data_IF_060165037875
#
_entry.id   IF_060165037875
#
_cell.length_a   1.000
_cell.length_b   1.000
_cell.length_c   1.000
_cell.angle_alpha   90.00
_cell.angle_beta   90.00
_cell.angle_gamma   90.00
#
_symmetry.space_group_name_H-M   'P 1'
#
loop_
_entity.id
_entity.type
_entity.pdbx_description
1 polymer ?
#
# COMPACT_ATOMS: atom_id res chain seq x y z
N UNK A 1 4.50 -10.76 8.89
CA UNK A 1 3.29 -10.26 9.14
C UNK A 1 3.19 -8.61 8.83
N UNK A 2 4.79 -7.81 9.39
CA UNK A 2 4.62 -6.32 9.60
C UNK A 2 5.29 -6.01 7.76
N UNK A 3 5.86 -6.82 7.33
CA UNK A 3 6.24 -6.51 5.96
C UNK A 3 5.27 -6.70 5.10
N UNK A 4 4.02 -7.62 6.16
CA UNK A 4 3.36 -7.79 4.49
C UNK A 4 2.25 -6.64 5.20
N UNK A 5 2.15 -6.48 6.01
CA UNK A 5 0.86 -5.28 6.05
C UNK A 5 1.43 -4.33 5.18
N UNK A 6 2.61 -4.11 5.09
CA UNK A 6 3.61 -2.69 4.80
C UNK A 6 3.34 -2.73 3.35
N UNK A 7 3.56 -3.78 2.75
CA UNK A 7 4.00 -4.81 1.11
C UNK A 7 2.35 -4.66 0.74
N UNK A 8 1.02 -5.00 1.66
CA UNK A 8 0.03 -4.88 0.84
C UNK A 8 -0.67 -3.27 0.86
N UNK A 9 -0.38 -2.65 2.04
CA UNK A 9 -0.87 -1.17 1.60
C UNK A 9 0.11 -0.63 0.74
N UNK A 10 1.60 -0.49 0.36
CA UNK A 10 2.20 -0.02 -0.80
C UNK A 10 1.37 -0.52 -2.13
N UNK A 11 0.82 -1.57 -2.25
CA UNK A 11 0.60 -2.54 -3.75
C UNK A 11 -1.00 -2.07 -3.56
N UNK A 12 -1.76 -1.76 -2.58
CA UNK A 12 -3.27 -1.61 -3.24
C UNK A 12 -2.98 0.58 -3.33
N UNK A 13 -2.07 1.03 -2.61
CA UNK A 13 -2.04 2.65 -3.44
C UNK A 13 -1.84 2.30 -4.49
N UNK A 14 -1.11 1.84 -5.42
CA UNK A 14 -0.22 1.83 -6.51
C UNK A 14 -1.56 1.20 -7.45
N UNK A 15 -2.06 0.31 -7.22
CA UNK A 15 -3.02 -0.42 -7.98
C UNK A 15 -4.14 0.60 -7.74
N UNK A 16 -4.48 1.13 -6.62
CA UNK A 16 -5.71 2.28 -6.81
C UNK A 16 -5.18 3.56 -7.71
N UNK A 17 -4.09 3.59 -7.61
CA UNK A 17 -3.75 5.17 -8.57
C UNK A 17 -4.03 4.46 -10.04
N UNK A 18 -3.06 3.43 -10.37
CA UNK A 18 -2.51 3.29 -11.76
C UNK A 18 -3.43 1.93 -11.90
N UNK A 19 -5.07 2.16 -11.67
CA UNK A 19 -5.96 0.97 -12.41
C UNK A 19 -5.99 0.76 -13.79
N UNK A 20 -5.08 1.60 -14.13
CA UNK A 20 -5.37 0.93 -15.97
C UNK A 20 -3.99 0.15 -16.38
N UNK A 21 -2.94 -0.11 -15.45
CA UNK A 21 -2.09 -0.58 -15.53
C UNK A 21 -2.24 -2.43 -15.08
N UNK A 22 -1.86 -3.04 -15.86
CA UNK A 22 -1.74 -4.54 -15.26
C UNK A 22 -0.15 -4.87 -14.50
N UNK A 23 0.56 -4.65 -14.94
CA UNK A 23 2.05 -4.22 -14.34
C UNK A 23 2.29 -3.65 -14.20
N UNK A 24 3.31 -3.37 -12.57
CA UNK A 24 3.54 -1.88 -11.70
C UNK A 24 5.16 -2.20 -11.23
N UNK A 25 5.47 -2.90 -12.76
CA UNK A 25 7.30 -3.11 -12.66
C UNK A 25 8.13 -1.95 -12.24
N UNK A 26 8.67 -2.15 -11.25
CA UNK A 26 9.50 -0.34 -10.93
C UNK A 26 8.66 0.82 -10.22
N UNK A 27 7.36 0.20 -10.03
CA UNK A 27 6.79 1.20 -9.38
C UNK A 27 6.75 1.24 -7.85
N UNK A 28 7.48 2.38 -6.86
CA UNK A 28 7.47 2.68 -5.87
C UNK A 28 6.62 3.77 -5.43
N UNK A 29 6.10 3.71 -3.83
CA UNK A 29 5.44 5.03 -3.59
C UNK A 29 5.79 6.25 -4.05
N UNK A 30 7.47 6.13 -3.72
CA UNK A 30 8.76 7.55 -4.24
C UNK A 30 8.51 7.97 -5.89
N UNK A 31 8.27 6.62 -6.51
CA UNK A 31 8.23 7.41 -7.72
C UNK A 31 6.92 7.59 -8.40
N UNK A 32 5.78 7.95 -7.67
CA UNK A 32 4.37 7.46 -8.75
C UNK A 32 4.38 8.83 -9.55
N UNK A 33 5.00 10.36 -8.52
CA UNK A 33 4.91 11.20 -9.46
C UNK A 33 5.34 11.06 -10.98
N UNK A 34 6.79 10.58 -10.88
CA UNK A 34 7.12 9.92 -12.21
C UNK A 34 6.75 9.40 -12.95
N UNK A 35 6.34 8.20 -12.63
CA UNK A 35 5.86 7.22 -12.87
C UNK A 35 4.26 7.37 -13.19
N UNK A 36 3.37 8.79 -12.96
CA UNK A 36 1.86 9.22 -13.76
C UNK A 36 2.28 9.48 -14.61
N UNK A 37 3.93 10.10 -15.36
CA UNK A 37 4.39 11.24 -16.35
C UNK A 37 5.06 9.90 -17.34
N UNK A 38 5.23 9.06 -16.70
CA UNK A 38 5.97 7.91 -17.61
C UNK A 38 4.34 7.48 -18.37
N UNK A 39 3.76 6.84 -17.65
CA UNK A 39 2.36 5.86 -17.57
C UNK A 39 1.47 7.24 -18.82
N UNK A 40 1.47 8.63 -18.91
CA UNK A 40 0.59 9.31 -19.59
C UNK A 40 1.55 9.84 -21.30
N UNK A 41 2.71 9.57 -20.62
CA UNK A 41 3.17 9.40 -21.96
C UNK A 41 3.88 8.61 -23.08
N UNK A 42 3.10 8.64 -24.35
CA UNK A 42 3.40 7.72 -25.27
C UNK A 42 4.69 6.99 -25.74
N UNK A 43 4.46 6.13 -25.74
CA UNK A 43 6.02 5.68 -25.52
C UNK A 43 6.76 5.83 -26.82
N UNK A 44 6.41 5.78 -27.93
CA UNK A 44 6.64 6.03 -29.29
C UNK A 44 6.38 7.36 -30.12
N UNK A 45 5.91 8.15 -29.53
CA UNK A 45 5.42 9.40 -30.06
C UNK A 45 5.88 10.50 -29.02
N UNK A 46 5.93 10.59 -27.89
CA UNK A 46 6.38 11.17 -27.13
C UNK A 46 5.21 12.20 -26.55
N UNK A 47 3.93 12.22 -27.03
CA UNK A 47 2.69 12.72 -26.51
C UNK A 47 2.01 12.46 -25.69
N UNK A 48 2.10 13.48 -25.19
CA UNK A 48 1.56 13.09 -23.67
C UNK A 48 -0.14 13.49 -24.04
N UNK A 49 -0.78 12.07 -22.65
CA UNK A 49 -2.36 12.29 -22.58
C UNK A 49 -2.59 12.93 -21.10
N UNK A 50 -2.77 14.71 -21.87
CA UNK A 50 -2.78 15.42 -20.31
C UNK A 50 -4.26 15.21 -19.65
N UNK A 51 -4.87 14.60 -20.36
CA UNK A 51 -6.79 14.14 -19.75
C UNK A 51 -6.07 13.20 -18.51
N UNK A 52 -5.58 12.09 -19.37
CA UNK A 52 -5.00 10.99 -18.73
C UNK A 52 -4.59 10.89 -17.21
N UNK A 53 -3.14 12.31 -17.60
CA UNK A 53 -2.38 12.62 -16.75
C UNK A 53 -3.02 13.35 -15.54
N UNK A 54 -3.99 14.52 -15.88
CA UNK A 54 -4.81 15.23 -14.90
C UNK A 54 -5.40 13.93 -13.61
N UNK A 55 -6.02 13.26 -14.52
CA UNK A 55 -6.83 12.10 -13.98
C UNK A 55 -5.93 11.32 -12.75
N UNK A 56 -4.72 10.65 -13.33
CA UNK A 56 -3.94 10.53 -12.10
C UNK A 56 -3.45 11.07 -11.37
N UNK A 57 -2.99 12.19 -11.26
CA UNK A 57 -2.70 13.46 -10.47
C UNK A 57 -3.65 13.30 -9.38
N UNK A 58 -5.10 14.07 -9.99
CA UNK A 58 -6.20 14.09 -9.14
C UNK A 58 -6.65 12.95 -8.11
N UNK A 59 -6.32 11.61 -8.53
CA UNK A 59 -6.96 10.56 -7.89
C UNK A 59 -5.39 10.63 -7.06
N UNK A 60 -4.38 10.67 -7.32
CA UNK A 60 -2.90 10.25 -6.28
C UNK A 60 -3.49 11.65 -5.20
N UNK A 61 -3.61 12.74 -5.26
CA UNK A 61 -3.70 13.76 -4.19
C UNK A 61 -4.98 13.70 -3.51
N UNK A 62 -5.86 13.07 -4.21
CA UNK A 62 -7.19 12.73 -3.45
C UNK A 62 -6.92 11.55 -2.24
N UNK A 63 -6.06 10.55 -2.65
CA UNK A 63 -5.84 9.00 -1.61
C UNK A 63 -4.85 10.18 -0.57
N UNK A 64 -4.03 10.66 -1.29
CA UNK A 64 -2.88 11.12 -0.35
C UNK A 64 -3.47 11.70 0.79
N UNK A 65 -4.08 13.07 0.43
CA UNK A 65 -5.09 13.57 1.88
C UNK A 65 -5.71 12.32 2.44
N UNK A 66 -6.85 11.80 1.47
CA UNK A 66 -7.47 10.85 3.05
C UNK A 66 -6.71 9.67 3.37
N UNK A 67 -5.54 9.41 3.31
CA UNK A 67 -4.59 8.90 3.65
C UNK A 67 -3.52 9.53 4.98
N UNK A 68 -3.65 11.20 4.69
CA UNK A 68 -2.96 12.05 5.19
C UNK A 68 -3.80 12.41 6.79
N UNK A 69 -5.54 12.54 6.78
CA UNK A 69 -6.14 12.40 7.83
C UNK A 69 -5.71 11.14 9.13
N UNK A 70 -5.57 9.71 8.09
CA UNK A 70 -5.14 8.69 9.20
C UNK A 70 -4.20 8.75 9.44
N UNK A 71 -2.92 9.88 9.48
CA UNK A 71 -1.38 9.99 9.86
C UNK A 71 -0.27 9.64 8.61
N UNK A 72 -1.05 8.94 7.84
CA UNK A 72 0.01 9.01 6.68
C UNK A 72 1.08 10.00 5.96
N UNK A 73 2.08 9.74 6.18
CA UNK A 73 2.75 10.82 6.23
C UNK A 73 3.82 10.10 4.43
N UNK A 74 3.34 10.71 3.28
CA UNK A 74 4.28 10.51 1.75
C UNK A 74 5.27 10.64 1.64
N UNK A 75 6.17 11.82 2.82
CA UNK A 75 7.20 11.84 2.86
C UNK A 75 8.79 10.55 3.81
N UNK A 76 7.85 10.27 4.22
CA UNK A 76 8.52 8.98 5.70
C UNK A 76 7.83 7.76 5.38
N UNK A 77 6.73 7.34 5.13
CA UNK A 77 5.95 6.47 4.89
C UNK A 77 6.56 5.45 3.87
N UNK A 78 6.44 5.59 2.66
CA UNK A 78 7.13 4.93 1.88
C UNK A 78 9.11 4.57 2.05
N UNK A 79 9.48 5.15 2.23
CA UNK A 79 11.15 4.45 3.29
C UNK A 79 11.07 3.94 4.04
N UNK A 80 9.94 3.94 5.10
CA UNK A 80 9.72 3.14 6.03
C UNK A 80 9.17 1.74 5.53
N UNK A 81 7.96 1.79 4.63
CA UNK A 81 7.36 0.51 4.68
C UNK A 81 8.69 -0.26 3.71
N UNK A 82 9.52 0.11 3.00
CA UNK A 82 10.63 -0.31 2.23
C UNK A 82 11.65 -0.78 3.58
N UNK A 83 11.77 -0.46 4.19
CA UNK A 83 12.49 -0.63 5.65
C UNK A 83 11.78 -1.83 6.04
N UNK A 84 10.69 -1.75 6.30
CA UNK A 84 10.13 -2.98 7.51
C UNK A 84 9.70 -4.33 6.53
N UNK A 85 9.43 -3.87 5.11
CA UNK A 85 9.28 -5.33 4.37
C UNK A 85 10.48 -5.39 3.80
N UNK A 86 11.67 -4.85 3.90
CA UNK A 86 13.30 -5.54 4.09
C UNK A 86 13.71 -5.95 5.15
N UNK A 87 13.07 -5.76 6.10
CA UNK A 87 13.92 -5.79 7.88
C UNK A 87 13.02 -7.04 8.13
N UNK A 88 11.76 -7.30 7.78
CA UNK A 88 10.57 -8.25 8.33
C UNK A 88 10.45 -9.23 7.44
N UNK A 89 11.09 -8.87 6.27
CA UNK A 89 10.33 -9.92 5.23
C UNK A 89 8.58 -10.24 4.95
N UNK A 90 8.64 -10.48 3.72
CA UNK A 90 6.98 -10.39 3.35
C UNK A 90 6.79 -11.76 3.51
N UNK A 91 5.37 -12.52 3.72
CA UNK A 91 5.16 -13.72 3.61
C UNK A 91 4.88 -14.53 2.34
N UNK A 92 5.72 -15.27 2.33
CA UNK A 92 5.68 -16.05 1.21
C UNK A 92 5.33 -17.06 0.70
N UNK A 93 4.67 -17.98 1.67
CA UNK A 93 3.78 -18.67 1.68
C UNK A 93 2.26 -18.42 1.91
N UNK A 94 1.08 -18.47 0.82
CA UNK A 94 0.15 -18.78 1.24
C UNK A 94 -0.13 -19.59 2.36
N UNK A 95 -0.89 -19.59 3.89
CA UNK A 95 -1.51 -20.48 4.70
C UNK A 95 -2.41 -21.61 4.01
N UNK A 96 -1.93 -22.76 4.50
CA UNK A 96 -2.46 -23.83 3.71
C UNK A 96 -4.05 -23.62 3.94
N UNK A 97 -4.51 -23.94 3.04
CA UNK A 97 -6.11 -24.36 3.15
C UNK A 97 -6.21 -24.61 4.23
N UNK A 98 -7.05 -24.41 5.33
CA UNK A 98 -7.70 -25.05 6.36
C UNK A 98 -6.76 -24.03 7.58
N UNK A 99 -6.13 -23.22 7.96
CA UNK A 99 -5.14 -22.32 8.56
C UNK A 99 -6.31 -21.71 9.42
N UNK A 100 -6.42 -21.82 10.65
CA UNK A 100 -7.17 -20.98 11.54
C UNK A 100 -6.97 -19.34 11.33
N UNK A 101 -5.78 -19.21 11.35
CA UNK A 101 -4.88 -18.01 10.74
C UNK A 101 -5.26 -17.27 9.74
N UNK A 102 -5.67 -17.94 8.93
CA UNK A 102 -6.24 -17.09 7.93
C UNK A 102 -7.65 -16.21 7.79
N UNK A 103 -8.94 -16.24 9.00
CA UNK A 103 -8.98 -15.64 9.20
C UNK A 103 -9.07 -14.80 11.04
N UNK A 104 -8.08 -15.11 11.14
CA UNK A 104 -7.58 -14.05 12.30
C UNK A 104 -6.60 -12.81 11.61
N UNK A 105 -5.87 -13.00 10.47
CA UNK A 105 -4.75 -11.77 9.47
C UNK A 105 -5.69 -11.12 8.52
N UNK A 106 -7.61 -11.61 8.64
CA UNK A 106 -8.07 -10.71 8.38
C UNK A 106 -9.11 -9.42 9.12
N UNK A 107 -8.67 -9.99 10.31
CA UNK A 107 -9.53 -9.55 11.68
C UNK A 107 -8.57 -7.96 11.68
N UNK A 108 -8.89 -6.62 11.79
CA UNK A 108 -8.21 -5.99 12.21
C UNK A 108 -8.01 -5.65 13.80
N UNK A 109 -8.74 -6.17 14.52
CA UNK A 109 -8.68 -6.17 16.00
C UNK A 109 -7.90 -7.05 16.68
N UNK A 110 -7.58 -7.93 16.42
CA UNK A 110 -6.61 -8.97 16.19
C UNK A 110 -5.14 -8.78 15.67
N UNK A 111 -4.99 -7.87 14.72
CA UNK A 111 -3.77 -7.24 14.21
C UNK A 111 -3.30 -6.09 15.10
N UNK A 112 -4.13 -5.55 15.59
CA UNK A 112 -3.52 -4.24 16.05
C UNK A 112 -3.28 -4.94 17.48
N UNK A 113 -4.21 -6.04 18.13
CA UNK A 113 -3.69 -6.70 19.54
C UNK A 113 -2.09 -7.15 19.52
N UNK A 114 -2.22 -7.90 18.23
CA UNK A 114 -0.81 -8.41 17.60
C UNK A 114 0.11 -7.40 17.57
N UNK A 115 0.40 -6.01 16.80
CA UNK A 115 1.09 -5.07 16.74
C UNK A 115 1.67 -4.77 18.45
N UNK A 116 0.97 -4.50 19.25
CA UNK A 116 1.05 -4.16 20.52
C UNK A 116 1.88 -5.10 21.05
N UNK A 117 1.33 -6.26 20.77
CA UNK A 117 2.39 -7.50 21.60
C UNK A 117 4.03 -7.33 21.03
N UNK A 118 3.83 -7.42 19.87
CA UNK A 118 5.13 -8.23 18.98
C UNK A 118 5.86 -7.11 18.57
N UNK A 119 5.41 -5.68 18.13
CA UNK A 119 6.22 -4.82 17.57
C UNK A 119 7.13 -4.21 18.93
N UNK A 120 8.56 -3.46 18.21
CA UNK A 120 8.98 -2.91 19.00
C UNK A 120 8.19 -1.21 19.04
N UNK A 121 8.71 -0.86 20.24
CA UNK A 121 7.78 0.28 20.79
C UNK A 121 8.12 1.49 19.88
N UNK A 122 9.07 1.47 18.97
CA UNK A 122 9.48 2.62 18.51
C UNK A 122 8.89 2.66 16.69
N UNK A 123 8.18 1.29 16.54
CA UNK A 123 7.62 1.04 14.84
C UNK A 123 5.89 1.03 15.30
N UNK A 124 5.57 0.71 16.70
CA UNK A 124 4.01 0.41 17.03
C UNK A 124 3.20 1.57 16.58
N UNK A 125 3.49 2.53 16.72
CA UNK A 125 2.65 4.02 16.05
C UNK A 125 2.50 3.96 14.66
N UNK A 126 4.32 3.92 14.14
CA UNK A 126 3.75 3.86 12.53
C UNK A 126 3.19 2.88 11.73
N UNK A 127 3.45 1.19 12.58
CA UNK A 127 2.59 0.01 11.90
C UNK A 127 1.29 0.19 11.87
N UNK A 128 0.65 0.78 13.36
CA UNK A 128 -0.53 1.33 13.39
C UNK A 128 -1.16 1.74 12.67
N UNK A 129 -0.31 3.22 11.82
CA UNK A 129 -1.20 4.03 10.73
C UNK A 129 -0.87 3.47 9.35
N UNK A 130 -0.31 2.29 9.27
CA UNK A 130 -0.27 0.81 7.89
C UNK A 130 -1.41 0.88 7.94
N UNK A 131 -1.68 -0.31 9.39
CA UNK A 131 -2.86 -0.95 9.10
C UNK A 131 -4.12 -0.25 9.03
N UNK A 132 -3.79 0.81 9.82
CA UNK A 132 -5.14 1.91 9.44
C UNK A 132 -5.80 2.44 7.88
N UNK A 133 -4.55 2.58 7.41
CA UNK A 133 -4.99 2.90 5.80
C UNK A 133 -4.83 1.53 5.54
N UNK A 134 -4.27 0.00 5.68
CA UNK A 134 -4.54 -0.77 4.70
C UNK A 134 -6.27 -0.99 4.59
N UNK A 135 -6.81 -1.00 5.98
CA UNK A 135 -8.36 -1.19 6.26
C UNK A 135 -9.17 -0.60 5.33
N UNK A 136 -8.62 1.11 5.62
CA UNK A 136 -9.54 2.02 4.47
C UNK A 136 -9.12 1.86 3.37
N UNK A 137 -8.15 1.48 2.46
CA UNK A 137 -7.97 0.69 1.54
C UNK A 137 -8.67 -0.86 1.06
N UNK A 138 -8.87 -1.19 2.15
CA UNK A 138 -9.68 -2.97 2.19
C UNK A 138 -10.97 -2.35 1.51
N UNK A 139 -11.44 -1.39 2.98
CA UNK A 139 -13.06 -0.55 2.35
C UNK A 139 -13.03 -0.44 1.38
N UNK A 140 -12.18 0.55 0.68
CA UNK A 140 -12.49 1.20 -0.95
C UNK A 140 -12.31 -0.18 -2.01
N UNK A 141 -11.75 -1.29 -2.02
CA UNK A 141 -11.55 -1.91 -2.75
C UNK A 141 -12.79 -3.44 -2.81
N UNK A 142 -13.12 -3.54 -1.83
CA UNK A 142 -13.89 -4.26 -1.19
C UNK A 142 -13.05 -5.77 -0.92
N UNK A 143 -11.37 -5.83 -0.77
CA UNK A 143 -10.96 -7.18 -0.77
C UNK A 143 -10.50 -7.12 0.76
N UNK A 144 -10.03 -8.91 0.99
CA UNK A 144 -9.57 -9.31 2.35
C UNK A 144 -8.33 -8.38 2.90
N UNK A 145 -7.82 -7.69 3.98
CA UNK A 145 -6.99 -7.02 4.30
C UNK A 145 -5.09 -7.72 3.93
N UNK A 146 -5.51 -8.71 3.99
CA UNK A 146 -4.09 -9.66 3.69
C UNK A 146 -4.74 -10.46 1.95
N UNK A 147 -3.99 -9.78 0.83
CA UNK A 147 -4.05 -10.60 -0.87
C UNK A 147 -2.75 -11.76 -0.90
N UNK A 148 -2.79 -12.77 -0.98
CA UNK A 148 -2.37 -13.78 -1.23
C UNK A 148 -1.80 -13.85 -2.74
#
# INVERSE_FOLDING_TARGET
LLGEIAYQLDKRILCYIFQGHRRLYGFTLLNIPDKIIEVSTHPLTGKVDEGYRFHLNQRYISLMEDLKQLGYKATLHPTLSEFIVNSYGILSQKPGNGCIWREAYNDPDLLRQWITTAVPPYLEKEVHIFLNCLCYMAGKDEKPLLIW
#
